data_IF_034096258983
#
_entry.id   IF_034096258983
#
_cell.length_a   1.000
_cell.length_b   1.000
_cell.length_c   1.000
_cell.angle_alpha   90.00
_cell.angle_beta   90.00
_cell.angle_gamma   90.00
#
_symmetry.space_group_name_H-M   'P 1'
#
loop_
_entity.id
_entity.type
_entity.pdbx_description
1 polymer ?
#
# COMPACT_ATOMS: atom_id res chain seq x y z
N UNK A 1 10.74 -13.27 4.79
CA UNK A 1 11.08 -12.54 5.99
C UNK A 1 10.55 -11.33 6.27
N UNK A 2 9.60 -11.09 6.64
CA UNK A 2 8.33 -9.71 6.81
C UNK A 2 8.99 -8.93 7.86
N UNK A 3 9.41 -7.70 7.78
CA UNK A 3 9.89 -6.91 8.95
C UNK A 3 8.42 -6.73 9.49
N UNK A 4 8.27 -6.26 10.83
CA UNK A 4 7.60 -5.58 11.80
C UNK A 4 7.33 -4.88 12.20
N UNK A 5 7.19 -3.20 11.78
CA UNK A 5 7.47 -2.14 12.88
C UNK A 5 6.87 -1.91 13.95
N UNK A 6 6.70 -2.06 15.45
CA UNK A 6 6.09 -1.42 16.08
C UNK A 6 5.64 0.22 16.00
N UNK A 7 4.69 0.35 15.84
CA UNK A 7 4.35 2.11 15.80
C UNK A 7 4.44 1.97 17.13
N UNK A 8 4.98 3.13 17.74
CA UNK A 8 5.23 3.40 19.32
C UNK A 8 3.67 3.59 20.01
N UNK A 9 3.78 3.27 21.42
CA UNK A 9 2.54 3.26 22.32
C UNK A 9 2.64 5.43 22.96
N UNK A 10 1.34 5.63 22.76
CA UNK A 10 0.58 6.84 23.40
C UNK A 10 -0.48 6.61 23.95
N UNK A 11 -0.62 5.81 25.44
CA UNK A 11 -1.16 6.34 26.54
C UNK A 11 -0.48 5.98 27.84
N UNK A 12 0.29 6.93 28.38
CA UNK A 12 0.54 7.02 29.88
C UNK A 12 -0.13 7.09 30.46
N UNK A 13 -1.59 6.39 30.83
CA UNK A 13 -2.08 6.07 32.37
C UNK A 13 -1.31 5.70 33.27
N UNK A 14 -0.66 6.58 33.77
CA UNK A 14 0.16 6.15 34.83
C UNK A 14 -0.36 5.31 36.43
N UNK A 15 -0.11 4.54 36.36
CA UNK A 15 -0.88 3.41 37.48
C UNK A 15 0.68 2.86 37.97
N UNK A 16 0.64 3.36 38.97
CA UNK A 16 1.82 3.04 40.09
C UNK A 16 1.07 1.58 41.01
N UNK A 17 1.72 0.59 40.51
CA UNK A 17 2.37 -0.60 40.99
C UNK A 17 3.73 -1.10 40.97
N UNK A 18 3.71 -1.39 41.96
CA UNK A 18 5.30 -1.99 42.16
C UNK A 18 5.29 -3.22 41.62
N UNK A 19 6.85 -3.56 41.24
CA UNK A 19 7.31 -4.61 41.12
C UNK A 19 7.46 -5.04 39.36
N UNK A 20 8.60 -4.46 38.41
CA UNK A 20 9.70 -4.59 37.94
C UNK A 20 9.75 -5.78 36.84
N UNK A 21 8.80 -5.99 36.36
CA UNK A 21 8.69 -6.32 34.57
C UNK A 21 7.75 -4.85 33.69
N UNK A 22 8.57 -4.58 32.81
CA UNK A 22 8.14 -3.56 31.82
C UNK A 22 7.84 -3.94 30.81
N UNK A 23 6.57 -4.72 30.61
CA UNK A 23 5.39 -5.43 29.13
C UNK A 23 5.38 -4.41 28.65
N UNK A 24 5.78 -3.80 27.44
CA UNK A 24 5.30 -3.06 26.42
C UNK A 24 4.40 -3.68 25.96
N UNK A 25 2.82 -3.13 26.23
CA UNK A 25 1.92 -3.73 25.81
C UNK A 25 1.68 -2.98 24.34
N UNK A 26 1.99 -3.66 23.16
CA UNK A 26 1.94 -3.38 21.69
C UNK A 26 0.71 -3.06 21.18
N UNK A 27 -0.22 -1.89 20.92
CA UNK A 27 -1.35 -1.71 20.98
C UNK A 27 -1.53 -1.59 19.78
N UNK A 28 -0.62 -1.58 19.04
CA UNK A 28 -1.06 -1.89 17.49
C UNK A 28 0.55 -1.88 16.54
N UNK A 29 0.70 -3.42 15.92
CA UNK A 29 1.79 -3.29 15.16
C UNK A 29 1.27 -3.58 13.90
N UNK A 30 1.74 -2.59 12.66
CA UNK A 30 1.52 -2.74 11.47
C UNK A 30 2.35 -3.60 10.53
N UNK A 31 2.31 -5.07 9.93
CA UNK A 31 3.32 -5.15 9.02
C UNK A 31 4.10 -4.46 7.69
N UNK A 32 5.68 -4.21 7.91
CA UNK A 32 6.13 -3.29 7.00
C UNK A 32 6.75 -4.27 6.07
N UNK A 33 7.13 -4.33 5.13
CA UNK A 33 7.87 -5.23 4.51
C UNK A 33 9.51 -4.38 4.47
N UNK A 34 10.61 -5.70 4.47
CA UNK A 34 11.49 -4.88 4.57
C UNK A 34 12.31 -4.17 3.38
N UNK A 35 11.51 -3.44 2.63
CA UNK A 35 11.13 -2.73 1.31
C UNK A 35 10.87 -1.36 1.49
N UNK A 36 10.56 -0.89 3.48
CA UNK A 36 10.20 0.42 3.30
C UNK A 36 8.50 0.53 3.10
N UNK A 37 7.72 -0.12 2.74
CA UNK A 37 6.40 -0.18 2.29
C UNK A 37 5.25 -0.87 3.44
N UNK A 38 4.23 -0.02 3.33
CA UNK A 38 3.11 -0.93 4.61
C UNK A 38 2.57 -1.67 3.27
N UNK A 39 1.90 -2.46 3.79
CA UNK A 39 0.67 -3.38 3.55
C UNK A 39 -0.43 -2.62 3.62
N UNK A 40 -0.51 -1.65 2.93
CA UNK A 40 -1.44 -0.40 3.04
C UNK A 40 -1.69 0.61 1.68
N UNK A 41 -2.83 0.88 1.45
CA UNK A 41 -2.95 1.86 0.18
C UNK A 41 -3.73 3.25 0.56
N UNK A 42 -3.22 4.64 -0.33
CA UNK A 42 -4.13 5.47 -0.87
C UNK A 42 -4.77 5.03 -2.04
N UNK A 43 -6.10 5.73 -1.78
CA UNK A 43 -6.94 5.51 -3.18
C UNK A 43 -6.93 7.10 -3.41
N UNK A 44 -6.65 6.72 -5.02
CA UNK A 44 -7.32 7.92 -5.83
C UNK A 44 -8.07 7.70 -6.62
N UNK A 45 -9.76 8.13 -6.90
CA UNK A 45 -10.58 7.82 -7.17
C UNK A 45 -10.73 9.21 -8.59
N UNK A 46 -11.05 8.45 -9.66
CA UNK A 46 -11.19 9.37 -10.72
C UNK A 46 -10.23 9.39 -11.54
N UNK A 47 -9.28 8.71 -11.85
CA UNK A 47 -7.61 8.93 -11.78
C UNK A 47 -7.10 7.83 -12.43
N UNK A 48 -6.81 7.69 -13.71
CA UNK A 48 -5.84 7.01 -14.60
C UNK A 48 -4.60 7.28 -14.78
N UNK A 49 -3.84 6.32 -15.20
CA UNK A 49 -2.46 6.40 -15.56
C UNK A 49 -2.28 5.89 -17.01
N UNK A 50 -1.77 6.25 -17.88
CA UNK A 50 -1.45 5.52 -19.23
C UNK A 50 -1.17 4.07 -18.93
N UNK A 51 -1.48 3.89 -20.63
CA UNK A 51 -1.06 2.18 -20.75
C UNK A 51 0.56 1.78 -20.47
N UNK A 52 1.47 2.77 -20.59
CA UNK A 52 3.07 2.69 -20.76
C UNK A 52 3.40 2.92 -18.87
N UNK A 53 2.72 3.50 -18.44
CA UNK A 53 3.13 3.15 -16.70
C UNK A 53 2.36 2.18 -16.15
N UNK A 54 1.80 1.10 -16.64
CA UNK A 54 1.18 -0.13 -15.90
C UNK A 54 1.91 -1.20 -16.81
N UNK A 55 2.11 -2.08 -15.71
CA UNK A 55 2.73 -3.50 -16.10
C UNK A 55 1.94 -4.47 -16.98
N UNK A 56 1.05 -4.19 -18.12
CA UNK A 56 0.77 -4.90 -18.76
C UNK A 56 0.10 -5.88 -18.84
N UNK A 57 1.72 -6.83 -19.03
CA UNK A 57 1.66 -8.41 -18.80
C UNK A 57 1.14 -9.01 -18.08
N UNK A 58 0.66 -8.73 -16.88
CA UNK A 58 -0.22 -9.22 -15.76
C UNK A 58 -1.14 -8.13 -15.25
N UNK A 59 -2.42 -9.08 -15.56
CA UNK A 59 -3.52 -8.86 -14.88
C UNK A 59 -3.89 -9.62 -13.66
N UNK A 60 -4.39 -9.23 -12.44
CA UNK A 60 -4.91 -9.94 -11.34
C UNK A 60 -6.28 -9.62 -11.41
N UNK A 61 -7.13 -10.75 -11.05
CA UNK A 61 -8.47 -10.99 -11.18
C UNK A 61 -8.81 -10.55 -9.71
N UNK A 62 -8.13 -10.45 -8.80
CA UNK A 62 -8.42 -10.11 -7.44
C UNK A 62 -7.75 -9.16 -6.73
N UNK A 63 -8.37 -8.03 -5.52
CA UNK A 63 -7.49 -7.14 -5.05
C UNK A 63 -6.01 -7.90 -4.03
N UNK A 64 -6.30 -8.83 -3.89
CA UNK A 64 -5.46 -9.80 -2.82
C UNK A 64 -4.16 -10.06 -3.44
N UNK A 65 -4.50 -10.45 -5.15
CA UNK A 65 -3.57 -11.12 -5.97
C UNK A 65 -2.83 -10.04 -6.03
N UNK A 66 -3.29 -8.63 -6.86
CA UNK A 66 -2.25 -7.57 -7.45
C UNK A 66 -1.40 -7.03 -5.86
N UNK A 67 -2.28 -7.26 -4.86
CA UNK A 67 -1.54 -6.51 -3.64
C UNK A 67 -0.16 -7.44 -3.16
N UNK A 68 -0.72 -8.63 -2.85
CA UNK A 68 0.34 -9.55 -2.72
C UNK A 68 1.39 -9.42 -4.07
N UNK A 69 1.31 -9.29 -5.04
CA UNK A 69 2.14 -9.12 -5.99
C UNK A 69 2.64 -7.95 -6.42
N UNK A 70 2.31 -6.50 -6.17
CA UNK A 70 2.81 -5.53 -6.04
C UNK A 70 3.90 -5.35 -4.64
N UNK A 71 3.60 -5.78 -3.53
CA UNK A 71 4.23 -5.89 -2.36
C UNK A 71 5.69 -7.14 -2.80
N UNK A 72 5.91 -8.60 -3.49
CA UNK A 72 6.79 -8.71 -3.61
C UNK A 72 7.32 -7.93 -4.39
N UNK A 73 7.15 -7.42 -5.30
CA UNK A 73 8.08 -6.51 -6.18
C UNK A 73 8.66 -5.09 -5.50
N UNK A 74 8.12 -5.29 -3.95
CA UNK A 74 8.79 -3.83 -3.08
C UNK A 74 8.62 -2.73 -4.22
N UNK A 75 9.98 -2.06 -4.04
CA UNK A 75 10.29 -0.71 -4.39
C UNK A 75 9.68 -0.75 -6.00
N UNK A 76 9.73 -1.75 -6.56
CA UNK A 76 9.54 -1.68 -8.35
C UNK A 76 8.09 -1.56 -8.86
N UNK A 77 6.85 -1.88 -7.55
CA UNK A 77 5.39 -1.57 -8.00
C UNK A 77 5.22 -0.16 -7.28
N UNK A 78 4.70 0.53 -7.96
CA UNK A 78 4.31 2.37 -7.32
C UNK A 78 3.00 1.69 -6.58
N UNK A 79 2.17 1.32 -7.24
CA UNK A 79 0.35 0.82 -6.80
C UNK A 79 -0.32 -0.42 -7.77
N UNK A 80 -1.70 -0.06 -7.90
CA UNK A 80 -2.43 -0.77 -8.40
C UNK A 80 -3.68 -0.04 -8.77
N UNK A 81 -4.02 -0.39 -10.16
CA UNK A 81 -5.07 -0.05 -10.71
C UNK A 81 -5.64 -0.78 -11.52
N UNK A 82 -7.44 -0.21 -10.58
CA UNK A 82 -8.51 -1.14 -11.33
C UNK A 82 -9.42 -0.10 -12.07
N UNK A 83 -9.43 -0.71 -13.58
CA UNK A 83 -9.87 -0.06 -14.28
C UNK A 83 -11.38 0.27 -13.80
N UNK A 84 -12.16 1.16 -13.71
CA UNK A 84 -13.30 1.31 -13.46
C UNK A 84 -13.83 1.08 -11.98
N UNK A 85 -12.64 0.46 -11.24
CA UNK A 85 -13.30 0.80 -9.98
C UNK A 85 -13.99 -0.06 -9.43
N UNK A 86 -14.45 -1.27 -9.99
CA UNK A 86 -15.65 -2.20 -10.17
C UNK A 86 -14.74 -3.64 -9.58
N UNK A 87 -13.63 -3.83 -9.25
CA UNK A 87 -13.07 -4.95 -8.66
C UNK A 87 -12.63 -6.39 -9.52
N UNK A 88 -12.69 -6.24 -10.54
CA UNK A 88 -12.58 -7.33 -11.70
C UNK A 88 -11.42 -7.56 -12.51
N UNK A 89 -10.52 -6.25 -12.77
CA UNK A 89 -8.98 -6.10 -13.39
C UNK A 89 -8.45 -5.36 -12.91
N UNK A 90 -7.43 -5.85 -11.97
CA UNK A 90 -6.46 -5.32 -11.78
C UNK A 90 -5.07 -5.32 -12.40
N UNK A 91 -4.49 -4.17 -12.59
CA UNK A 91 -2.95 -4.02 -13.63
C UNK A 91 -1.98 -3.62 -12.38
N UNK A 92 -0.41 -3.88 -11.99
CA UNK A 92 0.05 -2.94 -11.43
C UNK A 92 0.78 -1.84 -12.52
N UNK A 93 1.59 -0.81 -11.37
CA UNK A 93 1.91 0.05 -11.99
C UNK A 93 3.13 0.53 -11.41
N UNK A 94 4.08 0.28 -12.39
CA UNK A 94 5.21 0.26 -12.71
C UNK A 94 6.13 1.87 -11.83
N UNK A 95 6.70 1.53 -10.92
CA UNK A 95 7.12 2.58 -10.56
C UNK A 95 8.69 3.28 -11.57
N UNK A 96 8.91 2.44 -12.53
CA UNK A 96 10.32 3.42 -12.97
C UNK A 96 9.82 4.71 -13.66
N UNK A 97 8.38 4.94 -13.83
CA UNK A 97 7.79 6.34 -14.18
C UNK A 97 8.27 7.57 -13.20
N UNK A 98 8.46 6.88 -12.18
CA UNK A 98 8.22 8.31 -11.00
C UNK A 98 6.40 8.91 -11.06
N UNK A 99 6.00 8.25 -10.91
CA UNK A 99 4.28 8.68 -10.86
C UNK A 99 4.50 9.96 -9.80
N UNK A 100 3.90 10.94 -10.41
CA UNK A 100 3.52 12.36 -10.04
C UNK A 100 1.99 12.85 -9.89
N UNK A 101 1.44 14.06 -9.03
CA UNK A 101 0.21 14.37 -9.70
C UNK A 101 -0.05 14.77 -11.07
N UNK A 102 1.68 15.40 -11.78
CA UNK A 102 0.88 15.55 -13.06
C UNK A 102 1.40 14.50 -13.86
N UNK A 103 1.27 13.01 -13.43
CA UNK A 103 1.09 12.10 -14.05
C UNK A 103 -0.31 11.28 -13.57
N UNK A 104 -1.35 11.83 -13.63
CA UNK A 104 -2.58 11.50 -13.21
C UNK A 104 -4.02 12.26 -14.41
N UNK A 105 -4.56 11.74 -15.09
CA UNK A 105 -5.20 12.27 -15.99
C UNK A 105 -6.75 12.25 -15.12
N UNK A 106 -7.53 12.67 -15.32
CA UNK A 106 -8.92 12.67 -15.12
C UNK A 106 -9.81 11.29 -16.03
N UNK A 107 -10.06 10.49 -15.13
CA UNK A 107 -11.09 8.88 -15.72
C UNK A 107 -12.51 9.77 -15.85
N UNK A 108 -12.95 9.12 -17.17
CA UNK A 108 -14.16 9.32 -17.81
C UNK A 108 -14.72 7.62 -17.63
N UNK A 109 -14.01 6.90 -16.98
CA UNK A 109 -14.45 5.40 -16.66
C UNK A 109 -14.58 5.04 -15.34
N UNK A 110 -14.64 6.12 -14.00
CA UNK A 110 -14.19 5.73 -12.89
C UNK A 110 -12.95 5.01 -12.56
N UNK A 111 -11.78 4.68 -12.73
CA UNK A 111 -10.48 4.08 -12.64
C UNK A 111 -10.47 4.22 -11.28
N UNK A 112 -9.72 3.70 -10.65
CA UNK A 112 -9.19 4.22 -8.90
C UNK A 112 -7.50 3.40 -8.81
N UNK A 113 -7.24 4.20 -8.78
CA UNK A 113 -5.40 4.20 -8.04
C UNK A 113 -4.70 3.42 -6.85
N UNK A 114 -4.75 2.49 -6.42
CA UNK A 114 -4.11 2.15 -4.99
C UNK A 114 -2.97 3.16 -4.68
N UNK A 115 -2.12 4.07 -4.89
CA UNK A 115 -1.20 4.36 -4.28
C UNK A 115 -0.42 3.63 -2.92
N UNK A 116 0.78 2.42 -3.21
CA UNK A 116 1.19 1.98 -1.84
C UNK A 116 1.87 3.07 -0.76
N UNK A 117 1.63 3.03 0.26
CA UNK A 117 2.01 4.16 1.79
C UNK A 117 3.46 3.15 2.00
N UNK A 118 4.56 4.46 1.82
CA UNK A 118 5.48 4.39 2.74
C UNK A 118 5.30 4.40 4.03
N UNK A 119 6.18 3.39 4.69
CA UNK A 119 6.60 3.05 6.32
C UNK A 119 6.85 4.52 6.96
#
# INVERSE_FOLDING_TARGET
>A
MDCVTVEDSTSWTQLWLAHGLKFCNVLTAKRVQCDGYLDDYNVINDKYLTSTKLLRHTTYQTMEEARMACLRMGPACWGISDDKCDTVNFMLVDAKWNITADSLLDSKQHTCLYEKRKA
#
